data_IF_141695158398
#
_entry.id   IF_141695158398
#
_cell.length_a   1.000
_cell.length_b   1.000
_cell.length_c   1.000
_cell.angle_alpha   90.00
_cell.angle_beta   90.00
_cell.angle_gamma   90.00
#
_symmetry.space_group_name_H-M   'P 1'
#
loop_
_entity.id
_entity.type
_entity.pdbx_description
1 polymer ?
#
# COMPACT_ATOMS: atom_id res chain seq x y z
N UNK A 1 -30.56 29.14 20.19
CA UNK A 1 -29.27 28.78 19.60
C UNK A 1 -29.02 27.29 19.73
N UNK A 2 -29.49 26.29 20.54
CA UNK A 2 -29.35 24.79 20.39
C UNK A 2 -30.14 24.75 19.60
N UNK A 3 -31.75 24.64 19.39
CA UNK A 3 -32.13 24.26 18.26
C UNK A 3 -31.78 24.06 16.67
N UNK A 4 -31.47 25.71 16.07
CA UNK A 4 -30.47 26.16 15.32
C UNK A 4 -29.37 25.28 15.01
N UNK A 5 -28.73 25.13 15.88
CA UNK A 5 -27.04 24.14 15.43
C UNK A 5 -27.21 23.16 15.50
N UNK A 6 -28.75 22.13 16.10
CA UNK A 6 -29.26 21.23 16.03
C UNK A 6 -29.49 20.77 14.54
N UNK A 7 -30.18 21.45 13.85
CA UNK A 7 -30.88 21.42 12.71
C UNK A 7 -29.71 21.76 11.77
N UNK A 8 -28.68 22.64 11.75
CA UNK A 8 -27.51 22.75 10.78
C UNK A 8 -26.56 21.31 11.08
N UNK A 9 -26.70 20.81 12.32
CA UNK A 9 -26.13 19.26 12.26
C UNK A 9 -26.90 18.26 11.66
N UNK A 10 -28.00 18.31 11.72
CA UNK A 10 -29.18 17.26 11.43
C UNK A 10 -29.06 17.55 10.12
N UNK A 11 -28.78 18.68 9.16
CA UNK A 11 -28.79 19.06 7.70
C UNK A 11 -27.82 18.78 6.78
N UNK A 12 -26.44 19.25 7.76
CA UNK A 12 -25.18 19.15 7.26
C UNK A 12 -24.11 18.32 7.46
N UNK A 13 -24.53 17.51 8.21
CA UNK A 13 -23.67 16.01 8.68
C UNK A 13 -23.98 14.95 7.22
N UNK A 14 -24.98 15.05 7.00
CA UNK A 14 -25.66 14.27 5.82
C UNK A 14 -25.08 14.25 4.44
N UNK A 15 -24.99 15.55 4.36
CA UNK A 15 -24.33 16.75 3.04
C UNK A 15 -22.90 16.34 3.11
N UNK A 16 -22.27 16.64 4.16
CA UNK A 16 -20.54 15.83 4.21
C UNK A 16 -21.07 14.16 4.10
N UNK A 17 -21.48 13.84 4.74
CA UNK A 17 -21.33 12.28 4.07
C UNK A 17 -21.42 11.74 3.09
N UNK A 18 -22.57 12.60 2.05
CA UNK A 18 -22.28 12.39 0.71
C UNK A 18 -21.22 12.30 -0.03
N UNK A 19 -20.90 13.85 0.36
CA UNK A 19 -19.52 14.00 -0.57
C UNK A 19 -18.33 13.51 -0.15
N UNK A 20 -18.10 12.86 1.28
CA UNK A 20 -16.97 12.35 1.47
C UNK A 20 -17.11 10.55 0.81
N UNK A 21 -18.24 10.19 0.47
CA UNK A 21 -18.50 8.46 -0.61
C UNK A 21 -18.54 8.82 -1.75
N UNK A 22 -18.86 10.35 -2.40
CA UNK A 22 -19.17 10.69 -3.65
C UNK A 22 -17.16 10.79 -4.16
N UNK A 23 -16.15 11.06 -3.47
CA UNK A 23 -14.97 11.44 -3.54
C UNK A 23 -14.09 9.94 -3.41
N UNK A 24 -14.41 9.59 -2.81
CA UNK A 24 -13.62 8.30 -2.44
C UNK A 24 -14.10 7.18 -3.83
N UNK A 25 -15.01 7.58 -4.51
CA UNK A 25 -15.25 6.23 -5.46
C UNK A 25 -14.27 7.30 -7.02
N UNK A 26 -13.77 8.29 -7.35
CA UNK A 26 -13.68 9.55 -7.98
C UNK A 26 -12.04 8.79 -8.62
N UNK A 27 -11.11 8.18 -7.78
CA UNK A 27 -9.72 8.63 -8.63
C UNK A 27 -8.85 7.25 -8.68
N UNK A 28 -8.75 7.03 -10.03
CA UNK A 28 -7.79 5.74 -9.59
C UNK A 28 -6.39 6.12 -10.77
N UNK A 29 -6.04 7.47 -10.33
CA UNK A 29 -4.72 8.23 -10.96
C UNK A 29 -3.52 7.45 -9.78
N UNK A 30 -2.38 7.11 -10.67
CA UNK A 30 -0.95 6.72 -9.82
C UNK A 30 -0.22 8.07 -10.72
N UNK A 31 0.62 7.74 -8.56
CA UNK A 31 1.43 9.13 -8.78
C UNK A 31 2.86 8.66 -9.03
N UNK A 32 3.64 8.62 -10.26
CA UNK A 32 4.70 8.47 -10.67
C UNK A 32 5.88 8.90 -9.62
N UNK A 33 5.92 10.14 -8.98
CA UNK A 33 6.48 10.68 -8.17
C UNK A 33 6.58 10.32 -6.66
N UNK A 34 5.56 10.05 -5.90
CA UNK A 34 5.23 9.45 -5.18
C UNK A 34 5.28 8.11 -4.92
N UNK A 35 5.60 7.59 -5.96
CA UNK A 35 5.16 6.18 -6.48
C UNK A 35 3.41 5.34 -5.50
N UNK A 36 2.68 6.31 -5.33
CA UNK A 36 1.61 6.38 -4.76
C UNK A 36 0.85 6.22 -5.12
N UNK A 37 -0.81 6.09 -5.17
CA UNK A 37 -1.85 6.81 -5.66
C UNK A 37 -2.41 7.83 -4.85
N UNK A 38 -2.69 9.03 -6.10
CA UNK A 38 -3.12 10.33 -6.16
C UNK A 38 -4.08 10.53 -5.02
N UNK A 39 -5.15 9.51 -4.78
CA UNK A 39 -6.33 9.85 -3.77
C UNK A 39 -5.97 10.25 -2.40
N UNK A 40 -4.82 9.11 -1.92
CA UNK A 40 -4.45 9.31 -0.85
C UNK A 40 -4.43 10.59 -0.28
N UNK A 41 -3.53 11.74 -0.46
CA UNK A 41 -3.39 12.92 0.02
C UNK A 41 -5.04 13.51 -0.04
N UNK A 42 -5.65 13.14 -1.52
CA UNK A 42 -7.06 13.99 -1.52
C UNK A 42 -7.82 13.57 -0.73
N UNK A 43 -7.97 12.12 -0.40
CA UNK A 43 -9.17 11.52 0.77
C UNK A 43 -8.84 11.84 1.91
N UNK A 44 -7.64 12.06 2.45
CA UNK A 44 -7.60 12.27 3.80
C UNK A 44 -7.07 14.53 3.77
N UNK A 45 -7.03 14.67 3.04
CA UNK A 45 -7.47 16.07 2.79
C UNK A 45 -8.88 16.43 3.28
N UNK A 46 -9.57 15.56 2.39
CA UNK A 46 -11.28 16.11 2.59
C UNK A 46 -11.84 15.39 3.98
N UNK A 47 -11.40 14.10 4.61
CA UNK A 47 -11.08 13.70 5.61
C UNK A 47 -11.19 15.07 7.16
N UNK A 48 -9.77 15.45 6.99
CA UNK A 48 -9.73 16.40 7.62
C UNK A 48 -10.70 17.68 7.79
N UNK A 49 -10.91 18.31 6.51
CA UNK A 49 -11.85 19.43 6.38
C UNK A 49 -12.88 18.96 7.24
N UNK A 50 -13.88 17.65 6.75
CA UNK A 50 -15.00 17.04 7.38
C UNK A 50 -15.09 16.84 8.65
N UNK A 51 -14.25 16.30 9.30
CA UNK A 51 -13.89 16.58 11.06
C UNK A 51 -13.58 17.32 11.45
N UNK A 52 -12.94 18.68 10.92
CA UNK A 52 -12.55 19.59 11.52
C UNK A 52 -14.17 20.50 11.93
N UNK A 53 -14.65 20.38 10.91
CA UNK A 53 -16.24 20.78 10.56
C UNK A 53 -17.12 20.96 11.76
N UNK A 54 -17.02 18.80 11.64
CA UNK A 54 -17.58 18.17 12.52
C UNK A 54 -17.38 18.80 14.41
N UNK A 55 -16.04 18.81 14.20
CA UNK A 55 -15.26 19.55 15.27
C UNK A 55 -15.85 20.61 16.07
N UNK A 56 -15.88 21.82 15.01
CA UNK A 56 -16.19 23.25 15.27
C UNK A 56 -17.53 23.30 15.74
N UNK A 57 -18.64 22.60 15.74
CA UNK A 57 -19.66 22.25 15.33
C UNK A 57 -20.47 22.77 17.33
N UNK A 58 -18.87 22.10 17.97
CA UNK A 58 -19.09 22.41 19.72
C UNK A 58 -20.33 20.84 20.35
N UNK A 59 -20.46 20.23 19.31
CA UNK A 59 -21.45 18.99 20.31
C UNK A 59 -20.52 17.54 19.95
N UNK A 60 -20.23 17.28 21.11
CA UNK A 60 -18.92 15.86 21.27
C UNK A 60 -19.60 14.34 20.76
N UNK A 61 -20.74 14.75 20.84
CA UNK A 61 -22.15 13.41 20.57
C UNK A 61 -21.77 13.33 18.56
N UNK A 62 -22.18 15.07 18.37
CA UNK A 62 -22.04 14.84 16.81
C UNK A 62 -20.35 14.62 16.18
N UNK A 63 -19.32 15.15 16.97
CA UNK A 63 -18.02 14.39 16.42
C UNK A 63 -17.89 13.36 16.41
N UNK A 64 -18.17 12.04 17.75
CA UNK A 64 -17.68 10.95 18.00
C UNK A 64 -19.01 10.55 16.96
N UNK A 65 -19.55 10.73 16.60
CA UNK A 65 -20.60 9.86 15.09
C UNK A 65 -19.98 9.98 14.01
N UNK A 66 -19.39 11.01 13.76
CA UNK A 66 -18.85 11.35 12.65
C UNK A 66 -17.42 10.55 12.88
N UNK A 67 -16.60 10.70 13.21
CA UNK A 67 -15.27 9.75 13.69
C UNK A 67 -15.86 7.91 13.42
N UNK A 68 -16.97 7.77 14.08
CA UNK A 68 -17.18 6.24 13.49
C UNK A 68 -17.73 6.21 12.13
N UNK A 69 -18.21 7.32 11.95
CA UNK A 69 -18.87 7.18 10.10
C UNK A 69 -17.55 6.96 9.49
N UNK A 70 -16.60 8.21 9.58
CA UNK A 70 -15.49 8.01 8.70
C UNK A 70 -14.47 7.17 8.80
N UNK A 71 -14.68 5.79 10.16
CA UNK A 71 -14.14 4.68 10.08
C UNK A 71 -14.67 3.80 9.09
N UNK A 72 -16.14 3.65 9.03
CA UNK A 72 -16.63 2.67 8.27
C UNK A 72 -16.84 3.30 7.29
N UNK A 73 -16.77 4.20 6.61
CA UNK A 73 -16.31 4.70 5.05
C UNK A 73 -14.61 4.54 4.41
N UNK A 74 -14.01 4.74 5.09
CA UNK A 74 -12.47 4.71 5.02
C UNK A 74 -12.32 3.12 4.90
N UNK A 75 -12.67 2.38 5.86
CA UNK A 75 -12.70 0.26 6.03
C UNK A 75 -13.34 0.34 4.47
N UNK A 76 -14.78 0.69 4.06
CA UNK A 76 -15.33 0.42 3.07
C UNK A 76 -14.67 0.57 1.78
N UNK A 77 -14.64 1.48 1.77
CA UNK A 77 -14.18 2.18 0.04
C UNK A 77 -12.82 2.54 -0.06
N UNK A 78 -11.57 2.50 1.22
CA UNK A 78 -10.96 2.64 0.36
C UNK A 78 -9.62 1.53 1.05
N UNK A 79 -10.11 0.83 1.84
CA UNK A 79 -9.56 -0.03 1.99
C UNK A 79 -10.13 -1.53 1.36
N UNK A 80 -11.32 -1.78 1.58
CA UNK A 80 -12.03 -3.11 0.95
C UNK A 80 -11.87 -2.71 -0.44
N UNK A 81 -12.49 -1.84 -1.27
CA UNK A 81 -13.05 -2.11 -2.23
C UNK A 81 -12.13 -1.13 -3.02
N UNK A 82 -10.32 -0.84 -2.35
CA UNK A 82 -9.57 -0.30 -3.19
C UNK A 82 -8.57 -0.62 -3.31
N UNK A 83 -7.71 -0.62 -1.93
CA UNK A 83 -6.33 -1.27 -1.82
C UNK A 83 -6.48 -2.66 -1.68
N UNK A 84 -7.51 -3.34 -0.73
CA UNK A 84 -7.13 -4.54 -0.78
C UNK A 84 -7.60 -5.42 -2.04
N UNK A 85 -8.38 -5.02 -2.77
CA UNK A 85 -8.63 -5.41 -4.14
C UNK A 85 -7.65 -5.89 -5.42
N UNK A 86 -6.70 -4.72 -5.49
CA UNK A 86 -5.65 -4.38 -5.80
C UNK A 86 -4.31 -5.41 -4.99
N UNK A 87 -4.31 -5.20 -4.05
CA UNK A 87 -3.59 -6.07 -3.28
C UNK A 87 -3.29 -7.76 -2.98
N UNK A 88 -4.71 -7.90 -3.87
CA UNK A 88 -5.41 -9.39 -4.07
C UNK A 88 -5.29 -9.89 -5.76
N UNK A 89 -5.48 -8.83 -6.47
CA UNK A 89 -5.68 -8.74 -8.14
C UNK A 89 -4.50 -9.14 -9.18
N UNK A 90 -3.33 -9.49 -7.90
CA UNK A 90 -2.12 -9.73 -8.34
C UNK A 90 -1.78 -11.45 -8.25
N UNK A 91 -2.84 -11.85 -7.30
CA UNK A 91 -2.37 -13.31 -7.52
C UNK A 91 -3.50 -14.05 -8.29
N UNK A 92 -4.16 -13.36 -9.18
CA UNK A 92 -4.90 -13.50 -10.46
C UNK A 92 -4.21 -13.46 -11.91
N UNK A 93 -3.75 -12.19 -11.78
CA UNK A 93 -3.08 -11.98 -13.27
C UNK A 93 -1.51 -12.92 -13.78
N UNK A 94 -1.05 -13.67 -12.82
CA UNK A 94 -0.07 -14.67 -12.95
C UNK A 94 1.05 -14.21 -12.96
N UNK A 95 1.83 -12.56 -13.31
CA UNK A 95 2.97 -12.51 -13.50
C UNK A 95 3.64 -12.99 -11.88
N UNK A 96 2.98 -13.07 -10.67
CA UNK A 96 3.96 -14.16 -9.92
C UNK A 96 3.63 -15.33 -10.04
N UNK A 97 3.13 -16.04 -10.93
CA UNK A 97 3.39 -16.96 -11.19
C UNK A 97 4.32 -17.25 -12.48
N UNK A 98 4.31 -16.59 -13.29
CA UNK A 98 5.31 -16.34 -14.44
C UNK A 98 6.74 -15.78 -13.82
N UNK A 99 6.73 -14.86 -13.33
CA UNK A 99 7.79 -14.77 -12.49
C UNK A 99 8.59 -16.12 -12.23
N UNK A 100 7.93 -16.79 -11.36
CA UNK A 100 8.23 -18.15 -10.90
C UNK A 100 8.54 -18.88 -11.66
N UNK A 101 7.60 -19.63 -13.25
CA UNK A 101 8.06 -20.17 -13.80
C UNK A 101 9.27 -19.46 -14.80
N UNK A 102 9.28 -18.55 -15.38
CA UNK A 102 10.38 -17.94 -15.48
C UNK A 102 11.80 -18.42 -14.92
N UNK A 103 12.24 -18.03 -13.81
CA UNK A 103 13.48 -18.19 -13.10
C UNK A 103 13.59 -19.88 -13.02
N UNK A 104 12.31 -20.99 -12.59
CA UNK A 104 12.53 -22.22 -12.71
C UNK A 104 13.36 -22.72 -13.91
N UNK A 105 12.19 -22.26 -14.63
CA UNK A 105 13.02 -22.71 -16.53
C UNK A 105 14.42 -22.32 -16.65
N UNK A 106 14.95 -21.88 -16.17
CA UNK A 106 16.34 -21.01 -15.94
C UNK A 106 17.15 -22.10 -15.69
N UNK A 107 16.73 -22.60 -13.93
CA UNK A 107 17.57 -23.00 -13.89
C UNK A 107 17.59 -25.09 -13.98
N UNK A 108 16.94 -25.09 -15.55
CA UNK A 108 16.76 -26.83 -16.33
C UNK A 108 17.33 -27.13 -17.59
N UNK A 109 17.62 -25.71 -18.55
CA UNK A 109 17.84 -25.50 -19.96
C UNK A 109 18.58 -24.71 -20.56
N UNK A 110 19.78 -25.13 -20.59
CA UNK A 110 21.64 -24.07 -20.83
C UNK A 110 20.90 -23.47 -22.52
N UNK A 111 20.00 -22.97 -22.49
CA UNK A 111 19.71 -21.83 -24.08
C UNK A 111 19.42 -20.77 -24.27
N UNK A 112 20.60 -19.84 -23.96
CA UNK A 112 21.09 -18.75 -24.45
C UNK A 112 19.36 -17.80 -24.76
N UNK A 113 18.41 -17.44 -24.71
CA UNK A 113 17.54 -16.37 -25.96
C UNK A 113 17.62 -15.12 -25.20
N UNK A 114 18.51 -14.34 -25.52
CA UNK A 114 18.74 -12.93 -25.19
C UNK A 114 17.45 -12.08 -26.02
N UNK A 115 15.71 -12.48 -25.45
CA UNK A 115 15.10 -11.58 -26.05
C UNK A 115 13.80 -12.37 -25.84
N UNK A 116 12.88 -11.56 -24.94
CA UNK A 116 11.62 -11.89 -24.83
C UNK A 116 10.79 -10.85 -23.70
N UNK A 117 10.64 -9.67 -24.13
CA UNK A 117 10.12 -8.92 -23.16
C UNK A 117 8.52 -8.79 -24.17
N UNK A 118 8.10 -9.65 -24.77
CA UNK A 118 7.13 -9.72 -25.63
C UNK A 118 6.13 -10.31 -25.14
N UNK A 119 4.98 -10.05 -24.92
CA UNK A 119 3.59 -11.10 -25.02
C UNK A 119 3.72 -12.16 -25.45
N UNK A 120 3.21 -13.36 -24.50
CA UNK A 120 3.24 -14.84 -24.78
C UNK A 120 1.54 -14.53 -25.10
N UNK A 121 1.24 -13.88 -26.33
CA UNK A 121 -0.19 -14.11 -27.02
C UNK A 121 -0.73 -15.60 -27.00
N UNK A 122 -2.06 -15.94 -26.19
CA UNK A 122 -2.48 -17.28 -26.64
C UNK A 122 -3.03 -16.81 -27.37
N UNK A 123 -3.59 -17.10 -28.68
CA UNK A 123 -3.71 -16.96 -30.18
C UNK A 123 -5.25 -16.73 -29.52
N UNK A 124 -5.86 -15.70 -30.08
CA UNK A 124 -7.29 -15.43 -30.92
C UNK A 124 -7.51 -13.92 -30.59
N UNK A 125 -7.58 -13.85 -32.17
CA UNK A 125 -7.87 -12.47 -32.97
C UNK A 125 -9.15 -12.31 -32.13
N UNK A 126 -9.20 -10.84 -31.84
CA UNK A 126 -9.97 -9.98 -32.34
C UNK A 126 -9.84 -8.34 -31.91
N UNK A 127 -9.61 -8.08 -33.27
CA UNK A 127 -9.56 -6.06 -33.51
C UNK A 127 -9.70 -5.22 -31.89
N UNK A 128 -8.63 -4.55 -32.24
CA UNK A 128 -9.15 -2.81 -31.73
C UNK A 128 -8.84 -2.08 -30.41
N UNK A 129 -7.45 -1.86 -30.10
CA UNK A 129 -7.17 -0.78 -29.73
C UNK A 129 -5.69 -0.54 -29.42
N UNK A 130 -4.89 0.55 -29.43
CA UNK A 130 -3.74 0.31 -28.77
C UNK A 130 -4.20 1.45 -27.74
N UNK A 131 -4.00 0.97 -26.74
CA UNK A 131 -3.77 2.20 -25.80
C UNK A 131 -3.19 1.72 -24.53
N UNK A 132 -2.24 3.03 -24.11
CA UNK A 132 -0.51 2.56 -23.18
C UNK A 132 -1.20 2.58 -22.06
N UNK A 133 -2.36 1.89 -21.23
CA UNK A 133 -2.60 2.15 -19.78
C UNK A 133 -2.46 0.39 -19.10
N UNK A 134 -2.53 -0.67 -19.57
CA UNK A 134 -2.34 -1.41 -18.70
C UNK A 134 -1.49 -1.26 -17.70
N UNK A 135 -0.97 -0.32 -16.60
CA UNK A 135 0.52 -0.60 -15.66
C UNK A 135 0.30 -2.20 -15.26
N UNK A 136 1.82 -2.49 -15.34
CA UNK A 136 2.11 -3.71 -15.06
C UNK A 136 1.24 -4.19 -13.58
N UNK A 137 0.77 -5.38 -13.62
CA UNK A 137 0.45 -5.76 -12.32
C UNK A 137 1.11 -5.78 -11.05
N UNK A 138 2.67 -5.86 -11.29
CA UNK A 138 3.57 -5.62 -10.19
C UNK A 138 3.65 -4.06 -10.17
N UNK A 139 3.62 -3.18 -11.25
CA UNK A 139 3.72 -2.42 -10.29
C UNK A 139 2.28 -1.65 -9.74
N UNK A 140 1.31 -2.11 -10.21
CA UNK A 140 0.15 -1.35 -9.51
C UNK A 140 -0.01 -2.34 -8.20
N UNK A 141 0.39 -3.25 -8.04
CA UNK A 141 0.63 -4.08 -6.37
C UNK A 141 1.97 -3.43 -5.22
N UNK A 142 2.97 -2.98 -6.24
CA UNK A 142 4.14 -2.09 -5.63
C UNK A 142 3.34 -0.48 -5.13
N UNK A 143 2.75 0.23 -5.57
CA UNK A 143 1.93 1.44 -5.52
C UNK A 143 0.71 0.93 -4.32
N UNK A 144 0.09 -0.07 -4.75
CA UNK A 144 -0.99 -0.01 -3.61
C UNK A 144 0.14 -0.33 -1.67
N UNK A 145 1.01 -1.27 -2.07
CA UNK A 145 1.57 -1.42 -1.03
C UNK A 145 2.02 -0.17 -0.43
N UNK A 146 2.59 0.97 -1.09
CA UNK A 146 3.38 2.16 -0.70
C UNK A 146 2.43 3.14 -0.49
N UNK A 147 0.74 2.91 -1.02
CA UNK A 147 -0.30 4.22 -0.54
C UNK A 147 -1.10 3.32 0.22
N UNK A 148 -0.87 1.93 0.93
CA UNK A 148 -1.12 1.64 2.28
C UNK A 148 -0.34 2.32 3.49
N UNK A 149 1.30 1.99 3.13
CA UNK A 149 2.00 2.57 3.82
C UNK A 149 1.31 4.48 4.15
N UNK A 150 1.53 4.93 3.23
CA UNK A 150 1.23 6.40 2.85
C UNK A 150 0.01 6.81 4.12
N UNK A 151 -0.75 6.00 3.57
CA UNK A 151 -2.21 5.87 4.54
C UNK A 151 -2.07 6.02 5.92
N UNK A 152 -1.17 4.93 6.43
CA UNK A 152 -0.78 5.17 7.43
C UNK A 152 0.04 6.70 8.13
N UNK A 153 0.59 6.89 7.05
CA UNK A 153 1.88 8.22 7.62
C UNK A 153 0.38 9.52 7.49
N UNK A 154 -0.34 9.63 6.71
CA UNK A 154 -1.45 10.55 6.67
C UNK A 154 -2.22 10.16 7.95
N UNK A 155 -2.56 8.81 8.35
CA UNK A 155 -3.24 8.83 9.12
C UNK A 155 -2.82 9.28 10.55
N UNK A 156 -1.35 9.65 11.13
CA UNK A 156 -0.81 9.95 12.14
C UNK A 156 -1.13 11.57 11.97
N UNK A 157 -0.82 12.08 10.47
CA UNK A 157 -0.37 13.54 10.20
C UNK A 157 -2.41 14.00 10.94
N UNK A 158 -3.48 13.11 10.56
CA UNK A 158 -4.59 13.32 10.62
C UNK A 158 -5.00 13.28 11.71
N UNK A 159 -4.34 12.65 12.83
CA UNK A 159 -4.90 12.40 14.50
C UNK A 159 -4.15 13.53 14.81
N UNK A 160 -2.87 13.54 14.75
CA UNK A 160 -1.92 15.02 15.34
C UNK A 160 -3.25 16.37 14.99
N UNK A 161 -3.56 16.49 13.77
CA UNK A 161 -4.67 17.86 13.52
C UNK A 161 -5.56 17.67 14.33
N UNK A 162 -6.22 16.73 14.60
CA UNK A 162 -7.70 16.54 14.91
C UNK A 162 -7.12 16.56 16.10
N UNK A 163 -6.34 16.17 17.27
CA UNK A 163 -6.24 16.57 18.62
C UNK A 163 -5.78 17.92 18.59
N UNK A 164 -5.14 18.50 18.01
CA UNK A 164 -5.21 20.00 18.05
C UNK A 164 -6.75 21.17 18.12
N UNK A 165 -6.96 20.63 17.25
CA UNK A 165 -8.64 21.46 17.01
C UNK A 165 -9.37 20.99 18.15
N UNK A 166 -9.44 19.73 18.72
CA UNK A 166 -10.66 18.68 19.87
C UNK A 166 -9.67 20.18 20.90
N UNK A 167 -8.56 19.93 21.24
CA UNK A 167 -8.01 20.99 22.27
C UNK A 167 -8.57 22.27 22.67
N UNK A 168 -7.82 22.98 20.88
CA UNK A 168 -8.84 24.00 20.56
C UNK A 168 -9.91 24.61 21.27
N UNK A 169 -10.53 24.06 20.80
CA UNK A 169 -12.28 24.01 20.54
C UNK A 169 -12.89 24.01 21.88
N UNK A 170 -12.24 22.73 22.67
CA UNK A 170 -13.10 22.11 23.70
C UNK A 170 -12.04 22.15 24.99
N UNK A 171 -10.46 22.58 24.91
CA UNK A 171 -9.40 22.83 25.84
C UNK A 171 -10.50 23.79 27.40
N UNK A 172 -11.21 24.88 27.23
CA UNK A 172 -12.09 25.10 28.09
C UNK A 172 -13.67 24.84 28.06
N UNK A 173 -13.92 23.56 27.83
CA UNK A 173 -15.51 23.16 28.15
C UNK A 173 -15.20 22.04 29.00
N UNK A 174 -16.36 21.30 29.35
CA UNK A 174 -16.08 19.91 30.56
C UNK A 174 -15.36 19.12 30.06
N UNK A 175 -14.09 18.50 31.02
CA UNK A 175 -13.23 17.81 30.83
C UNK A 175 -14.09 16.44 30.37
N UNK A 176 -15.10 15.98 30.66
CA UNK A 176 -15.90 14.63 30.38
C UNK A 176 -15.90 14.84 28.62
N UNK A 177 -15.96 15.75 28.29
CA UNK A 177 -16.66 16.08 26.82
C UNK A 177 -14.79 15.95 26.00
N UNK A 178 -14.01 16.37 26.72
CA UNK A 178 -12.59 16.53 26.05
C UNK A 178 -12.35 14.76 25.88
N UNK A 179 -12.57 13.98 27.18
CA UNK A 179 -11.64 12.75 27.63
C UNK A 179 -12.69 12.03 26.63
N UNK A 180 -14.16 12.15 26.32
CA UNK A 180 -15.02 11.37 25.43
C UNK A 180 -14.35 11.71 23.78
N UNK A 181 -14.21 12.62 23.88
CA UNK A 181 -13.62 13.02 22.33
C UNK A 181 -12.31 12.41 21.85
N UNK A 182 -11.64 12.08 23.06
CA UNK A 182 -10.09 11.63 22.52
C UNK A 182 -9.78 10.42 22.74
N UNK A 183 -10.75 9.77 23.40
CA UNK A 183 -11.38 8.70 22.90
C UNK A 183 -11.91 8.17 21.99
N UNK A 184 -12.69 8.83 21.56
CA UNK A 184 -13.75 8.17 20.17
C UNK A 184 -12.50 8.56 18.92
N UNK A 185 -11.28 9.91 18.95
CA UNK A 185 -10.63 9.84 17.83
C UNK A 185 -9.16 9.38 18.09
N UNK A 186 -8.93 8.18 19.39
CA UNK A 186 -8.24 7.24 19.74
C UNK A 186 -8.33 5.89 18.68
N UNK A 187 -9.82 5.61 19.25
CA UNK A 187 -10.75 4.73 18.70
C UNK A 187 -10.50 4.06 16.81
N UNK A 188 -10.65 5.54 16.45
CA UNK A 188 -10.89 6.13 15.24
C UNK A 188 -9.08 5.24 14.21
N UNK A 189 -8.22 5.89 15.12
CA UNK A 189 -6.72 6.05 14.69
C UNK A 189 -6.52 4.55 15.00
N UNK A 190 -6.82 3.81 15.91
CA UNK A 190 -6.06 2.56 16.12
C UNK A 190 -6.96 1.52 15.37
N UNK A 191 -8.16 2.27 15.12
CA UNK A 191 -9.19 0.78 14.88
C UNK A 191 -8.32 0.92 13.06
N UNK A 192 -8.63 2.05 12.23
CA UNK A 192 -8.26 2.16 11.11
C UNK A 192 -6.22 1.67 10.73
N UNK A 193 -5.74 2.20 11.72
CA UNK A 193 -3.96 1.89 11.88
C UNK A 193 -4.22 0.26 11.48
N UNK A 194 -4.85 -0.31 12.59
CA UNK A 194 -4.74 -1.79 12.76
C UNK A 194 -5.21 -2.34 11.30
N UNK A 195 -6.33 -2.14 10.78
CA UNK A 195 -6.62 -2.74 9.27
C UNK A 195 -5.50 -2.12 8.27
N UNK A 196 -5.13 -1.22 8.38
CA UNK A 196 -4.23 -1.04 7.25
C UNK A 196 -2.56 -1.99 7.48
N UNK A 197 -2.31 -1.86 8.71
CA UNK A 197 -1.56 -2.63 9.33
C UNK A 197 -1.47 -4.17 8.95
N UNK A 198 -2.48 -4.76 8.67
CA UNK A 198 -3.02 -5.85 8.64
C UNK A 198 -2.80 -6.27 7.33
N UNK A 199 -3.28 -5.40 6.19
CA UNK A 199 -3.42 -5.58 4.93
C UNK A 199 -1.55 -5.00 4.41
N UNK A 200 -0.58 -4.57 5.29
CA UNK A 200 0.51 -3.82 4.61
C UNK A 200 1.20 -5.50 5.15
N UNK A 201 0.95 -6.09 6.05
CA UNK A 201 1.76 -7.18 6.26
C UNK A 201 1.22 -8.17 5.98
N UNK A 202 0.06 -8.74 5.28
CA UNK A 202 -0.38 -9.63 4.52
C UNK A 202 0.04 -9.47 2.94
N UNK A 203 0.80 -8.23 2.70
CA UNK A 203 0.97 -7.97 1.49
C UNK A 203 2.55 -8.10 1.35
N UNK A 204 3.28 -7.81 2.31
CA UNK A 204 5.08 -8.08 2.54
C UNK A 204 4.81 -9.74 2.49
N UNK A 205 4.16 -10.46 3.50
CA UNK A 205 4.00 -11.77 3.50
C UNK A 205 4.27 -12.72 2.22
N UNK A 206 3.43 -12.41 1.44
CA UNK A 206 3.23 -12.52 0.23
C UNK A 206 4.45 -12.05 -0.84
N UNK A 207 4.45 -10.44 -0.94
CA UNK A 207 5.96 -10.89 -1.50
C UNK A 207 7.26 -11.72 -0.75
N UNK A 208 7.34 -11.81 0.13
CA UNK A 208 7.83 -12.51 0.96
C UNK A 208 8.43 -14.20 0.36
N UNK A 209 7.19 -14.65 0.24
CA UNK A 209 6.91 -16.28 -0.12
C UNK A 209 7.16 -15.88 -1.72
N UNK A 210 7.97 -15.17 -2.34
CA UNK A 210 8.23 -14.77 -3.88
C UNK A 210 9.27 -14.91 -3.56
N UNK A 211 10.10 -13.89 -2.84
CA UNK A 211 11.58 -13.86 -2.69
C UNK A 211 12.10 -14.86 -2.23
N UNK A 212 11.83 -15.29 -1.48
CA UNK A 212 12.44 -16.42 0.02
C UNK A 212 12.60 -17.64 -1.55
N UNK A 213 12.13 -18.37 -2.38
CA UNK A 213 12.64 -19.24 -2.95
C UNK A 213 13.73 -18.65 -4.31
N UNK A 214 13.53 -17.54 -5.23
CA UNK A 214 14.17 -17.10 -5.45
C UNK A 214 15.96 -16.52 -5.11
N UNK A 215 15.71 -16.30 -3.47
CA UNK A 215 17.05 -15.76 -2.70
C UNK A 215 17.43 -16.97 -2.46
N UNK A 216 16.86 -18.59 -2.51
CA UNK A 216 17.21 -19.79 -1.69
C UNK A 216 17.79 -20.60 -3.12
N UNK A 217 17.17 -20.10 -4.21
CA UNK A 217 18.04 -20.83 -5.39
C UNK A 217 19.31 -19.89 -5.92
N UNK A 218 19.61 -18.74 -5.46
CA UNK A 218 20.95 -17.80 -5.99
C UNK A 218 21.63 -18.25 -4.54
N UNK A 219 21.08 -18.83 -3.35
CA UNK A 219 22.41 -19.05 -2.50
C UNK A 219 22.50 -20.79 -3.05
N UNK A 220 22.06 -21.37 -3.17
CA UNK A 220 22.52 -23.16 -3.87
C UNK A 220 24.07 -23.22 -4.29
N UNK A 221 24.10 -22.37 -5.42
CA UNK A 221 25.52 -22.98 -5.18
C UNK A 221 26.77 -22.37 -4.53
N UNK A 222 25.62 -21.78 -3.19
CA UNK A 222 26.72 -22.10 -2.21
C UNK A 222 27.30 -23.30 -1.79
N UNK A 223 26.67 -24.03 -1.58
CA UNK A 223 27.24 -25.54 -1.47
C UNK A 223 27.90 -26.31 -1.80
N UNK A 224 27.99 -25.42 -3.40
CA UNK A 224 28.80 -26.12 -4.28
C UNK A 224 30.14 -25.85 -4.18
N UNK A 225 30.58 -24.53 -3.57
CA UNK A 225 31.89 -24.36 -3.10
C UNK A 225 32.78 -24.80 -2.50
N UNK A 226 33.45 -25.95 -2.60
CA UNK A 226 34.65 -26.29 -2.60
C UNK A 226 35.48 -25.80 -1.74
N UNK A 227 35.49 -26.26 -0.10
CA UNK A 227 35.95 -25.74 1.10
C UNK A 227 37.31 -26.66 1.32
N UNK A 228 37.55 -27.61 0.69
CA UNK A 228 38.73 -28.33 0.89
C UNK A 228 39.60 -27.51 -0.12
N UNK A 229 40.74 -26.62 -0.07
CA UNK A 229 41.22 -25.66 -1.20
C UNK A 229 42.60 -26.19 -1.03
N UNK A 230 43.53 -26.05 -1.59
CA UNK A 230 45.08 -26.03 -1.96
C UNK A 230 45.56 -24.59 -2.21
N UNK A 231 46.84 -24.41 -1.89
CA UNK A 231 47.21 -23.01 -1.37
C UNK A 231 47.14 -22.11 -2.77
N UNK A 232 46.99 -22.84 -3.98
CA UNK A 232 47.05 -22.67 -5.53
C UNK A 232 45.68 -22.30 -5.94
N UNK A 233 44.33 -22.69 -5.70
CA UNK A 233 43.01 -22.56 -5.40
C UNK A 233 42.62 -21.30 -4.28
N UNK A 234 43.44 -21.68 -3.07
CA UNK A 234 42.76 -20.03 -2.22
C UNK A 234 43.51 -18.83 -3.35
N UNK A 235 44.86 -18.96 -3.59
CA UNK A 235 45.07 -17.64 -4.56
C UNK A 235 44.30 -17.14 -5.50
N UNK A 236 43.71 -17.74 -6.27
CA UNK A 236 42.78 -18.01 -7.51
C UNK A 236 41.59 -17.42 -6.68
N UNK A 237 41.11 -17.59 -5.80
CA UNK A 237 39.79 -17.50 -5.10
C UNK A 237 40.22 -16.02 -4.32
N UNK A 238 41.19 -15.44 -4.08
CA UNK A 238 41.26 -14.39 -3.58
C UNK A 238 41.30 -13.27 -4.81
N UNK A 239 41.65 -14.22 -5.96
CA UNK A 239 41.05 -12.49 -7.43
C UNK A 239 40.04 -13.31 -8.12
N UNK A 240 39.26 -13.58 -8.18
CA UNK A 240 37.79 -14.24 -8.24
C UNK A 240 36.91 -15.02 -7.75
N UNK A 241 36.83 -14.47 -6.45
CA UNK A 241 35.03 -15.27 -5.22
C UNK A 241 34.43 -15.92 -6.47
N UNK A 242 34.13 -17.07 -6.22
CA UNK A 242 33.22 -17.85 -7.43
C UNK A 242 31.82 -18.11 -6.92
N UNK A 243 31.36 -16.99 -6.26
CA UNK A 243 30.07 -16.78 -5.38
C UNK A 243 29.60 -15.90 -4.69
N UNK A 244 30.16 -15.02 -4.42
CA UNK A 244 29.71 -13.80 -3.58
C UNK A 244 29.26 -13.12 -4.91
N UNK A 245 30.51 -12.77 -6.15
CA UNK A 245 29.71 -11.79 -7.30
C UNK A 245 28.92 -12.20 -7.80
N UNK A 246 28.20 -13.48 -8.22
CA UNK A 246 27.19 -14.09 -8.96
C UNK A 246 25.79 -14.04 -7.73
N UNK A 247 25.86 -13.81 -6.57
CA UNK A 247 24.83 -13.85 -5.45
C UNK A 247 24.92 -12.27 -5.99
N UNK A 248 25.73 -11.50 -5.42
CA UNK A 248 25.48 -9.98 -5.85
C UNK A 248 24.83 -9.61 -6.94
N UNK A 249 25.33 -9.79 -8.10
CA UNK A 249 24.83 -9.86 -9.36
C UNK A 249 23.27 -10.21 -9.56
N UNK A 250 22.70 -11.10 -9.09
CA UNK A 250 21.84 -11.84 -8.62
C UNK A 250 20.39 -11.47 -7.83
N UNK A 251 20.91 -10.72 -6.62
CA UNK A 251 20.59 -10.15 -5.44
C UNK A 251 20.14 -8.53 -6.28
N UNK A 252 21.05 -7.79 -7.04
CA UNK A 252 20.78 -6.62 -7.90
C UNK A 252 20.17 -6.81 -8.85
N UNK A 253 19.70 -7.97 -9.74
CA UNK A 253 18.72 -8.15 -10.81
C UNK A 253 17.21 -8.41 -10.20
N UNK A 254 16.97 -9.12 -8.78
CA UNK A 254 15.92 -9.47 -8.34
C UNK A 254 15.32 -8.03 -7.58
N UNK A 255 16.53 -6.80 -6.93
CA UNK A 255 16.16 -5.45 -6.29
C UNK A 255 15.57 -4.60 -7.57
N UNK A 256 16.27 -4.62 -8.84
CA UNK A 256 15.88 -3.77 -10.12
C UNK A 256 14.41 -3.84 -10.02
N UNK A 257 13.77 -5.37 -10.07
CA UNK A 257 12.62 -5.87 -10.07
C UNK A 257 11.54 -4.86 -9.24
N UNK A 258 11.59 -4.53 -8.06
CA UNK A 258 10.98 -3.96 -6.86
C UNK A 258 10.99 -1.99 -7.24
N UNK A 259 12.04 -1.72 -7.68
CA UNK A 259 12.45 -0.87 -8.15
C UNK A 259 11.76 -0.64 -9.25
N UNK A 260 10.74 0.09 -8.68
CA UNK A 260 9.71 0.98 -9.82
C UNK A 260 10.39 1.91 -10.53
N UNK A 261 11.00 1.71 -11.95
CA UNK A 261 11.56 2.36 -12.74
C UNK A 261 10.59 4.33 -12.93
#
# INVERSE_FOLDING_TARGET
MSKISQEVVDTYLPLEQLFLREMAILMDELDESSKTFRLVDDIFFVVKKCLGRAISSGSADAVCAMFNHTNAVLSDQLIDETLMVRTKSVTSSGWIQQAYHLVHKRAGSGTLATGLLGSASTENVTNGSSNANQVDAQTQFIYALNSVEACLSCLAILRNTLEQYIKEIYGLRRKSDLNKLQACLADLAESLAQTFQTLLDSGFDKLRSLIRPQVNSLTQSFNLVKRDLTEEEFEQYAVNDPWVESLIVGLQGLLKSFHVS
#
